data_IF_230363952081
#
_entry.id   IF_230363952081
#
_cell.length_a   1.000
_cell.length_b   1.000
_cell.length_c   1.000
_cell.angle_alpha   90.00
_cell.angle_beta   90.00
_cell.angle_gamma   90.00
#
_symmetry.space_group_name_H-M   'P 1'
#
loop_
_entity.id
_entity.type
_entity.pdbx_description
1 polymer ?
#
# COMPACT_ATOMS: atom_id res chain seq x y z
N UNK A 1 41.19 -34.61 -16.80
CA UNK A 1 41.02 -34.13 -15.79
C UNK A 1 40.00 -32.80 -16.47
N UNK A 2 38.64 -32.96 -16.82
CA UNK A 2 37.47 -32.36 -16.93
C UNK A 2 36.76 -31.18 -16.38
N UNK A 3 37.61 -29.83 -16.32
CA UNK A 3 37.15 -28.86 -15.50
C UNK A 3 35.80 -28.14 -15.48
N UNK A 4 35.29 -28.49 -14.40
CA UNK A 4 33.73 -27.81 -14.21
C UNK A 4 33.12 -26.33 -15.21
N UNK A 5 32.29 -26.84 -16.18
CA UNK A 5 32.34 -25.39 -17.01
C UNK A 5 31.28 -24.30 -15.81
N UNK A 6 31.61 -23.31 -15.85
CA UNK A 6 30.58 -22.62 -14.75
C UNK A 6 29.12 -22.53 -15.15
N UNK A 7 28.55 -22.68 -14.25
CA UNK A 7 27.10 -22.75 -14.29
C UNK A 7 26.80 -21.48 -14.18
N UNK A 8 26.24 -21.20 -15.92
CA UNK A 8 25.82 -19.93 -16.00
C UNK A 8 25.01 -19.00 -14.82
N UNK A 9 25.04 -18.35 -14.45
CA UNK A 9 24.22 -17.44 -13.56
C UNK A 9 22.72 -16.97 -14.19
N UNK A 10 21.87 -17.91 -13.63
CA UNK A 10 20.37 -17.32 -14.17
C UNK A 10 20.26 -16.04 -14.48
N UNK A 11 20.26 -15.24 -15.39
CA UNK A 11 20.09 -13.81 -15.59
C UNK A 11 18.65 -13.37 -14.70
N UNK A 12 18.58 -12.09 -13.93
CA UNK A 12 17.95 -11.97 -12.80
C UNK A 12 16.83 -11.84 -13.68
N UNK A 13 15.62 -12.29 -13.37
CA UNK A 13 14.53 -11.93 -13.93
C UNK A 13 13.83 -10.57 -14.11
N UNK A 14 13.55 -10.24 -15.68
CA UNK A 14 12.83 -8.91 -15.20
C UNK A 14 11.94 -8.62 -14.69
N UNK A 15 12.51 -7.53 -13.61
CA UNK A 15 11.29 -7.04 -12.64
C UNK A 15 9.95 -6.74 -13.66
N UNK A 16 8.82 -6.53 -13.27
CA UNK A 16 7.49 -6.48 -13.70
C UNK A 16 7.19 -4.93 -13.44
N UNK A 17 7.57 -3.98 -14.20
CA UNK A 17 7.66 -3.08 -14.51
C UNK A 17 6.27 -2.01 -13.85
N UNK A 18 5.24 -2.53 -14.92
CA UNK A 18 3.85 -2.11 -14.74
C UNK A 18 3.21 -2.53 -12.84
N UNK A 19 4.17 -3.34 -12.23
CA UNK A 19 3.72 -3.59 -10.86
C UNK A 19 4.15 -2.59 -9.88
N UNK A 20 5.69 -2.01 -10.66
CA UNK A 20 5.83 -0.93 -9.84
C UNK A 20 5.13 0.12 -9.86
N UNK A 21 4.74 0.96 -11.14
CA UNK A 21 3.91 1.91 -11.81
C UNK A 21 3.10 2.11 -11.19
N UNK A 22 2.03 0.63 -10.99
CA UNK A 22 0.84 0.72 -10.10
C UNK A 22 1.07 1.34 -9.02
N UNK A 23 1.84 1.08 -8.04
CA UNK A 23 2.52 1.06 -6.73
C UNK A 23 2.74 2.68 -6.67
N UNK A 24 3.28 3.29 -7.73
CA UNK A 24 3.51 4.74 -7.73
C UNK A 24 2.37 5.58 -8.16
N UNK A 25 1.52 4.89 -9.02
CA UNK A 25 0.34 5.62 -9.33
C UNK A 25 -0.88 5.46 -8.10
N UNK A 26 -0.86 4.63 -7.55
CA UNK A 26 -2.01 4.29 -6.38
C UNK A 26 -1.40 4.73 -5.07
N UNK A 27 -0.22 5.10 -4.75
CA UNK A 27 0.67 5.83 -3.78
C UNK A 27 0.11 7.68 -4.07
N UNK A 28 -0.06 8.36 -5.25
CA UNK A 28 0.22 9.65 -5.72
C UNK A 28 -1.38 10.00 -5.32
N UNK A 29 -2.50 8.48 -5.68
CA UNK A 29 -3.94 8.73 -5.77
C UNK A 29 -3.86 8.84 -4.00
N UNK A 30 -3.36 8.37 -3.50
CA UNK A 30 -3.45 8.28 -1.81
C UNK A 30 -3.36 9.51 -1.35
N UNK A 31 -1.79 10.40 -1.66
CA UNK A 31 -2.16 11.78 -1.23
C UNK A 31 -2.80 12.55 -1.99
N UNK A 32 -3.17 12.67 -3.28
CA UNK A 32 -4.38 13.46 -3.67
C UNK A 32 -5.61 13.16 -2.62
N UNK A 33 -6.25 12.17 -2.40
CA UNK A 33 -7.56 11.87 -1.65
C UNK A 33 -6.61 12.71 -0.29
N UNK A 34 -5.49 12.26 0.46
CA UNK A 34 -5.42 13.02 1.87
C UNK A 34 -5.31 14.71 1.62
N UNK A 35 -4.93 14.54 0.17
CA UNK A 35 -4.78 16.47 -0.13
C UNK A 35 -6.57 17.40 0.27
N UNK A 36 -7.18 16.75 -0.70
CA UNK A 36 -8.62 16.82 -0.87
C UNK A 36 -9.24 16.97 0.88
N UNK A 37 -8.91 15.67 1.43
CA UNK A 37 -9.61 15.27 2.81
C UNK A 37 -8.93 16.29 3.76
N UNK A 38 -8.06 16.93 3.94
CA UNK A 38 -7.12 17.68 4.59
C UNK A 38 -7.90 19.32 4.37
N UNK A 39 -7.91 19.55 3.26
CA UNK A 39 -8.88 20.78 2.81
C UNK A 39 -10.05 20.98 3.13
N UNK A 40 -10.88 20.08 3.02
CA UNK A 40 -12.13 19.84 3.34
C UNK A 40 -12.37 19.51 4.94
N UNK A 41 -11.09 19.01 5.85
CA UNK A 41 -11.19 19.04 7.18
C UNK A 41 -11.00 20.15 7.87
N UNK A 42 -10.46 20.78 7.14
CA UNK A 42 -9.94 22.81 7.66
C UNK A 42 -11.02 23.26 7.07
N UNK A 43 -12.33 22.68 6.84
CA UNK A 43 -13.70 23.30 6.76
C UNK A 43 -13.34 24.81 5.13
N UNK A 44 -12.87 24.20 4.28
CA UNK A 44 -12.84 24.83 3.00
C UNK A 44 -13.46 24.23 2.16
N UNK A 45 -14.08 24.94 0.88
CA UNK A 45 -14.67 24.26 -0.27
C UNK A 45 -13.52 23.18 -0.65
N UNK A 46 -13.61 21.64 -1.02
CA UNK A 46 -13.48 21.18 -2.15
C UNK A 46 -13.15 21.20 -3.58
N UNK A 47 -12.19 20.73 -4.32
CA UNK A 47 -12.26 20.66 -5.57
C UNK A 47 -13.01 19.97 -6.18
N UNK A 48 -14.25 19.91 -6.85
CA UNK A 48 -14.78 18.73 -7.73
C UNK A 48 -14.31 18.09 -8.45
N UNK A 49 -13.25 18.82 -9.66
CA UNK A 49 -12.39 17.79 -10.31
C UNK A 49 -11.88 16.48 -9.08
N UNK A 50 -11.44 16.70 -8.07
CA UNK A 50 -10.71 16.01 -7.03
C UNK A 50 -11.38 14.98 -6.42
N UNK A 51 -12.70 15.40 -6.42
CA UNK A 51 -13.95 14.80 -6.02
C UNK A 51 -13.95 13.58 -6.58
N UNK A 52 -14.57 13.73 -8.28
CA UNK A 52 -14.65 12.82 -9.57
C UNK A 52 -13.51 12.07 -9.22
N UNK A 53 -12.22 12.56 -9.07
CA UNK A 53 -10.85 11.63 -9.63
C UNK A 53 -11.15 10.10 -8.35
N UNK A 54 -11.11 11.28 -6.95
CA UNK A 54 -11.16 10.74 -6.08
C UNK A 54 -12.38 9.16 -6.29
N UNK A 55 -13.98 9.78 -6.54
CA UNK A 55 -15.09 8.75 -6.43
C UNK A 55 -14.26 7.56 -7.77
N UNK A 56 -13.96 7.66 -8.74
CA UNK A 56 -13.37 7.14 -9.97
C UNK A 56 -12.32 5.52 -9.09
N UNK A 57 -11.83 6.37 -8.72
CA UNK A 57 -10.86 5.28 -7.98
C UNK A 57 -10.83 4.92 -6.99
N UNK A 58 -11.54 5.51 -6.14
CA UNK A 58 -11.94 4.72 -4.95
C UNK A 58 -11.86 3.49 -4.42
N UNK A 59 -12.99 2.88 -4.77
CA UNK A 59 -12.61 1.13 -5.09
C UNK A 59 -11.47 0.23 -5.40
N UNK A 60 -10.66 1.15 -6.04
CA UNK A 60 -9.47 0.35 -6.22
C UNK A 60 -8.22 0.30 -6.21
N UNK A 61 -7.75 1.91 -5.83
CA UNK A 61 -6.44 2.50 -5.37
C UNK A 61 -6.63 1.66 -3.82
N UNK A 62 -7.04 1.01 -2.70
CA UNK A 62 -6.66 0.90 -1.05
C UNK A 62 -6.89 -0.64 -1.42
N UNK A 63 -7.22 -1.57 -2.12
CA UNK A 63 -7.91 -2.81 -2.76
C UNK A 63 -6.52 -3.18 -3.60
N UNK A 64 -6.32 -2.50 -4.43
CA UNK A 64 -4.87 -2.89 -5.30
C UNK A 64 -3.91 -2.63 -4.91
N UNK A 65 -2.95 -1.62 -3.69
CA UNK A 65 -2.19 -1.61 -3.38
C UNK A 65 -2.39 -2.94 -2.37
N UNK A 66 -3.36 -3.62 -1.68
CA UNK A 66 -2.85 -4.57 -1.01
C UNK A 66 -3.08 -6.16 -1.97
N UNK A 67 -3.86 -5.81 -2.95
CA UNK A 67 -3.47 -6.86 -4.12
C UNK A 67 -2.31 -7.22 -4.57
N UNK A 68 -1.28 -5.82 -4.79
CA UNK A 68 -0.36 -6.36 -5.23
C UNK A 68 0.59 -6.84 -4.30
N UNK A 69 0.64 -6.30 -3.22
CA UNK A 69 1.23 -6.53 -1.89
C UNK A 69 0.92 -7.87 -1.72
N UNK A 70 -0.08 -8.72 -1.58
CA UNK A 70 -0.08 -9.97 -1.32
C UNK A 70 0.15 -10.82 -2.91
N UNK A 71 0.50 -10.25 -3.95
CA UNK A 71 1.05 -11.11 -5.12
C UNK A 71 2.44 -11.58 -5.04
N UNK A 72 3.49 -10.75 -4.05
CA UNK A 72 4.51 -11.02 -3.79
C UNK A 72 4.67 -11.70 -2.26
N UNK A 73 3.29 -12.33 -2.10
CA UNK A 73 3.28 -13.24 -0.75
C UNK A 73 4.44 -14.64 -1.00
N UNK A 74 4.12 -15.25 -2.06
CA UNK A 74 4.31 -16.40 -2.41
C UNK A 74 6.56 -16.18 -3.06
N UNK A 75 6.45 -15.44 -3.23
CA UNK A 75 7.97 -14.81 -3.59
C UNK A 75 8.50 -15.11 -2.03
N UNK A 76 7.79 -14.17 -1.02
CA UNK A 76 8.38 -13.96 0.23
C UNK A 76 8.41 -14.98 1.09
N UNK A 77 7.87 -16.06 0.83
CA UNK A 77 7.56 -17.37 1.72
C UNK A 77 9.00 -18.57 0.87
N UNK A 78 9.81 -18.00 0.56
CA UNK A 78 10.65 -19.01 -0.11
C UNK A 78 11.69 -19.01 0.47
N UNK A 79 12.19 -17.91 1.39
CA UNK A 79 12.21 -17.44 2.23
C UNK A 79 12.82 -18.51 3.69
N UNK A 80 13.80 -18.97 4.62
CA UNK A 80 13.38 -19.41 5.97
C UNK A 80 12.52 -18.47 6.92
N UNK A 81 11.87 -19.11 7.73
CA UNK A 81 10.99 -18.33 8.31
C UNK A 81 11.52 -17.22 9.00
N UNK A 82 12.66 -17.32 9.73
CA UNK A 82 13.39 -15.72 10.50
C UNK A 82 13.98 -14.94 9.60
N UNK A 83 14.44 -15.44 8.25
CA UNK A 83 14.77 -14.18 7.33
C UNK A 83 13.91 -13.17 6.83
N UNK A 84 12.03 -14.40 6.39
CA UNK A 84 10.51 -14.04 6.17
C UNK A 84 10.62 -12.67 7.34
N UNK A 85 10.51 -13.10 8.54
CA UNK A 85 10.18 -12.12 9.29
C UNK A 85 11.08 -11.17 9.79
N UNK A 86 12.29 -11.82 9.98
CA UNK A 86 12.97 -10.29 9.98
C UNK A 86 13.14 -9.27 8.89
N UNK A 87 12.76 -9.49 7.28
CA UNK A 87 12.42 -8.78 6.62
C UNK A 87 11.55 -8.05 6.69
N UNK A 88 10.03 -8.40 7.25
CA UNK A 88 8.75 -7.66 7.66
C UNK A 88 9.31 -6.68 8.90
N UNK A 89 9.26 -7.60 9.92
CA UNK A 89 9.82 -6.70 10.73
C UNK A 89 10.60 -5.09 10.46
N UNK A 90 11.98 -5.30 9.81
CA UNK A 90 12.43 -4.26 9.53
C UNK A 90 12.09 -3.68 8.25
N UNK A 91 11.12 -3.65 7.37
CA UNK A 91 11.20 -2.82 6.39
C UNK A 91 9.29 -2.49 6.34
N UNK A 92 8.50 -3.07 7.39
CA UNK A 92 7.21 -3.17 7.13
C UNK A 92 6.61 -2.47 8.41
N UNK A 93 6.81 -3.31 10.12
CA UNK A 93 6.62 -3.14 10.94
C UNK A 93 7.32 -1.61 11.09
N UNK A 94 8.74 -1.56 11.00
CA UNK A 94 9.63 -0.31 11.93
C UNK A 94 9.14 1.04 10.50
N UNK A 95 8.83 1.14 9.54
CA UNK A 95 8.14 2.29 9.12
C UNK A 95 7.10 2.73 9.79
N UNK A 96 5.75 1.52 9.80
CA UNK A 96 4.68 1.17 10.48
C UNK A 96 4.37 2.21 11.68
N UNK A 97 5.50 1.52 12.72
CA UNK A 97 5.30 1.79 14.34
C UNK A 97 6.05 3.62 14.40
N UNK A 98 7.25 3.72 13.36
CA UNK A 98 7.64 4.99 13.93
C UNK A 98 7.09 6.10 13.58
N UNK A 99 6.11 5.65 11.89
CA UNK A 99 5.20 6.76 11.30
C UNK A 99 4.05 7.16 11.95
N UNK A 100 3.31 6.18 12.76
CA UNK A 100 2.18 5.86 13.65
C UNK A 100 2.61 7.12 14.82
N UNK A 101 3.96 6.58 15.65
CA UNK A 101 3.99 7.40 16.15
C UNK A 101 4.67 9.00 16.29
N UNK A 102 5.25 9.31 14.86
CA UNK A 102 5.04 10.73 14.41
C UNK A 102 3.74 11.46 14.53
N UNK A 103 2.39 10.39 14.52
CA UNK A 103 1.39 11.67 14.32
C UNK A 103 1.04 11.59 15.87
N UNK A 104 0.94 11.66 16.68
CA UNK A 104 1.18 11.64 18.11
C UNK A 104 0.78 12.98 18.33
N UNK A 105 2.01 14.32 18.24
CA UNK A 105 1.32 15.39 17.81
C UNK A 105 0.73 16.13 17.98
N UNK A 106 0.00 15.41 16.97
CA UNK A 106 -1.00 15.76 15.31
C UNK A 106 -2.44 15.35 16.26
N UNK A 107 -2.62 14.11 17.37
CA UNK A 107 -3.59 13.24 17.94
C UNK A 107 -3.96 13.09 19.43
N UNK A 108 -2.68 13.93 19.47
CA UNK A 108 -2.74 13.78 21.01
C UNK A 108 -1.60 12.11 21.97
N UNK A 109 -1.17 12.60 23.09
CA UNK A 109 0.25 11.92 23.73
C UNK A 109 -0.53 10.40 24.03
N UNK A 110 -1.67 10.66 24.43
CA UNK A 110 -2.82 10.23 25.01
C UNK A 110 -2.93 8.65 24.13
N UNK A 111 -2.52 8.66 22.83
CA UNK A 111 -3.37 7.91 22.25
C UNK A 111 -2.16 6.72 21.84
N UNK A 112 -1.08 7.18 21.81
CA UNK A 112 -0.35 6.12 22.51
C UNK A 112 -0.41 4.82 23.39
N UNK A 113 -0.99 5.45 24.21
CA UNK A 113 -1.83 3.84 25.17
C UNK A 113 -3.00 2.97 24.58
N UNK A 114 -3.50 3.76 23.28
CA UNK A 114 -4.27 2.95 22.88
C UNK A 114 -4.36 1.96 22.04
N UNK A 115 -4.03 0.71 22.23
CA UNK A 115 -3.88 0.14 20.90
C UNK A 115 -4.46 -0.31 19.96
N UNK A 116 -5.87 0.10 19.53
CA UNK A 116 -6.49 0.29 18.54
C UNK A 116 -5.95 1.28 17.31
N UNK A 117 -5.38 2.53 18.24
CA UNK A 117 -4.82 3.54 17.16
C UNK A 117 -3.83 2.95 16.40
N UNK A 118 -2.72 2.40 17.49
CA UNK A 118 -1.72 1.77 16.80
C UNK A 118 -1.74 0.88 14.98
N UNK A 119 -2.98 0.26 15.47
CA UNK A 119 -3.66 -0.61 14.58
C UNK A 119 -4.31 0.01 13.07
N UNK A 120 -5.02 0.83 13.72
CA UNK A 120 -6.56 1.43 12.79
C UNK A 120 -6.25 2.91 12.62
N UNK A 121 -5.20 3.73 13.61
CA UNK A 121 -5.16 4.98 13.68
C UNK A 121 -4.33 5.60 12.77
N UNK A 122 -3.93 7.12 12.09
CA UNK A 122 -3.64 7.70 11.52
C UNK A 122 -3.67 7.08 9.82
N UNK A 123 -2.92 7.42 8.88
CA UNK A 123 -2.69 6.76 8.02
C UNK A 123 -2.13 5.88 7.70
N UNK A 124 -1.51 4.80 8.72
CA UNK A 124 -0.23 4.01 8.45
C UNK A 124 -1.08 2.46 8.78
N UNK A 125 -2.38 2.82 9.30
CA UNK A 125 -3.38 1.52 9.06
C UNK A 125 -3.30 0.35 8.03
N UNK A 126 -2.66 1.07 6.71
CA UNK A 126 -2.28 0.31 5.41
C UNK A 126 -1.39 -0.97 6.11
N UNK A 127 0.00 -0.16 6.49
CA UNK A 127 0.56 -0.88 7.34
C UNK A 127 0.88 -2.33 7.91
N UNK A 128 -0.30 -1.67 8.86
CA UNK A 128 -0.36 -2.59 9.91
C UNK A 128 -0.91 -3.87 9.08
N UNK A 129 -2.28 -3.76 8.23
CA UNK A 129 -3.19 -4.78 7.35
C UNK A 129 -2.20 -5.68 6.53
N UNK A 130 -1.06 -4.48 5.74
CA UNK A 130 0.03 -5.85 4.56
C UNK A 130 0.77 -6.70 6.25
N UNK A 131 1.36 -6.04 7.13
CA UNK A 131 2.09 -6.89 8.17
C UNK A 131 1.51 -8.17 9.06
N UNK A 132 0.09 -7.49 8.89
CA UNK A 132 -0.53 -8.52 9.60
C UNK A 132 -0.70 -9.91 8.15
N UNK A 133 -0.81 -9.40 7.60
CA UNK A 133 -1.56 -10.59 5.95
C UNK A 133 -0.32 -11.00 5.73
N UNK A 134 1.11 -10.54 5.71
CA UNK A 134 2.26 -11.35 5.98
C UNK A 134 2.18 -12.35 6.98
N UNK A 135 2.04 -12.29 8.41
CA UNK A 135 2.15 -12.66 9.46
C UNK A 135 1.45 -13.98 9.08
N UNK A 136 0.04 -13.91 8.95
CA UNK A 136 -0.95 -15.12 8.28
C UNK A 136 -0.81 -15.96 7.33
N UNK A 137 0.05 -15.27 6.32
CA UNK A 137 0.80 -15.98 5.12
C UNK A 137 1.50 -16.76 5.34
N UNK A 138 2.39 -16.52 6.57
CA UNK A 138 3.32 -17.91 7.14
C UNK A 138 2.82 -18.45 8.02
N UNK A 139 1.60 -18.00 8.64
CA UNK A 139 1.04 -19.29 9.88
C UNK A 139 0.29 -20.04 8.80
N UNK A 140 -0.43 -19.86 7.97
CA UNK A 140 -0.99 -20.52 7.17
C UNK A 140 -0.64 -20.63 5.90
N UNK A 141 0.32 -20.79 5.36
CA UNK A 141 1.08 -20.89 4.39
C UNK A 141 1.01 -22.56 3.87
N UNK A 142 0.13 -23.31 4.09
CA UNK A 142 -0.31 -24.22 3.66
C UNK A 142 -1.55 -24.19 3.18
N UNK A 143 -2.67 -23.25 3.57
CA UNK A 143 -4.24 -23.10 3.32
C UNK A 143 -3.80 -22.44 1.70
N UNK A 144 -4.62 -23.10 0.85
CA UNK A 144 -4.78 -22.18 -0.07
C UNK A 144 -5.24 -20.68 -0.12
N UNK A 145 -4.56 -19.75 -0.64
CA UNK A 145 -4.78 -18.12 -0.60
C UNK A 145 -6.02 -17.41 -0.72
N UNK A 146 -6.84 -18.23 -1.97
CA UNK A 146 -8.01 -18.05 -2.10
C UNK A 146 -9.26 -17.97 -1.17
N UNK A 147 -8.57 -19.86 0.04
CA UNK A 147 -10.04 -19.65 1.08
C UNK A 147 -9.67 -19.17 2.24
N UNK A 148 -8.36 -18.17 2.31
CA UNK A 148 -8.32 -17.05 3.55
C UNK A 148 -9.11 -16.19 2.89
N UNK A 149 -8.95 -15.51 1.50
CA UNK A 149 -9.20 -14.77 1.11
C UNK A 149 -11.04 -14.69 1.66
N UNK A 150 -11.42 -15.97 0.80
CA UNK A 150 -13.00 -15.85 1.41
C UNK A 150 -13.32 -15.98 2.33
N UNK A 151 -12.59 -16.37 3.25
CA UNK A 151 -12.97 -16.53 4.76
C UNK A 151 -12.98 -15.22 5.54
N UNK A 152 -11.70 -14.47 5.01
CA UNK A 152 -11.75 -13.28 5.51
C UNK A 152 -12.73 -12.01 5.08
N UNK A 153 -13.10 -12.26 3.51
CA UNK A 153 -14.13 -11.66 2.99
C UNK A 153 -15.61 -11.65 4.38
N UNK A 154 -15.88 -13.05 4.07
CA UNK A 154 -17.42 -13.62 4.66
C UNK A 154 -17.01 -12.78 6.05
N UNK A 155 -16.08 -12.72 6.97
CA UNK A 155 -16.02 -12.34 8.16
C UNK A 155 -16.25 -10.79 7.95
N UNK A 156 -15.86 -10.37 7.22
CA UNK A 156 -15.64 -8.77 7.02
C UNK A 156 -16.74 -8.06 6.78
N UNK A 157 -17.83 -9.18 6.23
CA UNK A 157 -19.42 -8.85 5.62
C UNK A 157 -20.44 -9.22 6.66
N UNK A 158 -19.97 -9.91 7.81
CA UNK A 158 -20.69 -10.41 8.68
C UNK A 158 -20.73 -9.22 10.67
N UNK A 159 -19.78 -8.77 9.90
CA UNK A 159 -18.90 -8.01 10.74
C UNK A 159 -19.77 -6.23 11.26
N UNK A 160 -20.63 -6.17 11.87
CA UNK A 160 -21.38 -4.91 12.16
C UNK A 160 -21.02 -4.48 13.11
N UNK A 161 -19.81 -3.12 13.10
CA UNK A 161 -19.18 -2.80 14.34
C UNK A 161 -20.41 -1.35 15.02
N UNK A 162 -20.88 -1.03 14.34
CA UNK A 162 -22.08 -0.41 14.46
C UNK A 162 -23.12 -0.70 15.62
N UNK A 163 -23.18 -2.41 15.39
CA UNK A 163 -23.89 -2.75 16.81
C UNK A 163 -23.56 -3.31 17.98
N UNK A 164 -21.62 -2.89 17.54
CA UNK A 164 -21.19 -2.82 18.92
C UNK A 164 -20.39 -2.00 19.82
N UNK A 165 -21.39 -1.57 20.96
CA UNK A 165 -20.71 -0.27 21.98
C UNK A 165 -19.50 -0.93 22.61
N UNK A 166 -19.49 0.16 23.36
CA UNK A 166 -18.25 0.60 24.42
C UNK A 166 -16.71 0.06 23.82
N UNK A 167 -15.30 -0.32 24.47
CA UNK A 167 -14.59 -0.25 23.97
C UNK A 167 -14.40 -1.29 23.33
N UNK A 168 -14.71 -2.26 22.89
CA UNK A 168 -15.34 -3.37 21.86
C UNK A 168 -15.16 -2.62 20.64
N UNK A 169 -16.16 -1.22 20.02
CA UNK A 169 -16.23 -0.85 19.34
C UNK A 169 -14.99 -0.67 18.29
N UNK A 170 -14.18 -0.35 18.80
CA UNK A 170 -12.58 0.28 18.05
C UNK A 170 -12.08 -1.67 17.70
N UNK A 171 -12.26 -2.50 18.66
CA UNK A 171 -11.70 -3.01 18.21
C UNK A 171 -12.57 -4.26 16.82
N UNK A 172 -14.09 -3.73 16.75
CA UNK A 172 -14.42 -4.70 15.93
C UNK A 172 -14.47 -4.00 14.41
N UNK A 173 -13.65 -2.47 14.61
CA UNK A 173 -13.46 -1.57 13.46
C UNK A 173 -11.87 -1.74 12.88
N UNK A 174 -10.94 -2.02 13.83
CA UNK A 174 -10.05 -3.16 13.48
C UNK A 174 -10.46 -4.29 12.89
N UNK A 175 -11.00 -5.28 13.38
CA UNK A 175 -11.31 -6.53 12.77
C UNK A 175 -11.91 -6.45 11.31
N UNK A 176 -13.38 -5.43 11.03
CA UNK A 176 -13.47 -5.60 10.29
C UNK A 176 -12.35 -4.47 9.02
N UNK A 177 -11.76 -4.18 9.31
CA UNK A 177 -10.50 -3.03 8.12
C UNK A 177 -9.54 -4.45 7.93
N UNK A 178 -9.23 -5.25 8.90
CA UNK A 178 -8.01 -6.24 8.90
C UNK A 178 -8.62 -7.39 7.83
N UNK A 179 -9.84 -7.85 7.96
CA UNK A 179 -10.81 -8.67 7.30
C UNK A 179 -10.87 -8.16 6.23
N UNK A 180 -11.44 -7.23 6.00
CA UNK A 180 -11.94 -6.96 4.27
C UNK A 180 -10.95 -6.76 3.63
N UNK A 181 -9.64 -6.15 3.87
CA UNK A 181 -8.12 -5.53 3.04
C UNK A 181 -7.68 -6.81 2.92
N UNK A 182 -7.27 -7.48 4.75
CA UNK A 182 -7.01 -8.81 4.59
C UNK A 182 -7.27 -10.05 3.27
N UNK A 183 -8.53 -9.66 2.75
CA UNK A 183 -9.51 -10.58 1.63
C UNK A 183 -8.84 -9.88 0.22
N UNK A 184 -8.42 -8.76 0.37
CA UNK A 184 -7.46 -8.44 -1.60
C UNK A 184 -6.16 -9.23 -1.24
N UNK A 185 -5.80 -8.25 0.24
CA UNK A 185 -4.37 -9.23 0.23
C UNK A 185 -3.84 -10.56 0.02
N UNK A 186 -4.87 -11.76 -0.01
CA UNK A 186 -4.74 -12.94 -0.10
C UNK A 186 -5.54 -13.34 -1.49
N UNK A 187 -6.77 -12.78 -1.85
CA UNK A 187 -6.92 -12.41 -3.37
C UNK A 187 -5.63 -12.08 -4.63
N UNK A 188 -4.67 -11.24 -4.01
CA UNK A 188 -3.64 -10.79 -4.81
C UNK A 188 -2.17 -12.10 -4.56
N UNK A 189 -2.37 -13.00 -3.10
CA UNK A 189 -1.35 -14.07 -3.12
C UNK A 189 -2.19 -15.05 -3.86
N UNK A 190 -3.42 -15.29 -4.26
CA UNK A 190 -3.65 -16.38 -5.52
C UNK A 190 -3.35 -15.79 -6.72
N UNK A 191 -3.73 -14.76 -7.19
CA UNK A 191 -3.27 -14.07 -8.47
C UNK A 191 -1.65 -13.62 -8.77
N UNK A 192 -1.11 -14.01 -7.24
CA UNK A 192 0.41 -13.72 -7.68
C UNK A 192 0.89 -14.85 -8.62
N UNK A 193 0.55 -16.12 -9.01
CA UNK A 193 0.73 -17.34 -9.73
C UNK A 193 0.89 -17.08 -11.33
N UNK A 194 -0.15 -15.90 -12.15
CA UNK A 194 0.05 -15.65 -12.99
C UNK A 194 0.14 -14.46 -13.63
N UNK A 195 0.89 -13.41 -12.46
CA UNK A 195 1.75 -12.53 -12.92
C UNK A 195 2.41 -12.09 -13.69
N UNK A 196 3.28 -13.28 -14.72
CA UNK A 196 3.49 -13.46 -15.72
C UNK A 196 3.02 -13.40 -17.06
N UNK A 197 1.97 -13.87 -16.81
CA UNK A 197 0.57 -14.30 -17.82
C UNK A 197 -0.41 -13.06 -17.99
N UNK A 198 -0.34 -12.11 -16.87
CA UNK A 198 -1.44 -11.02 -17.10
C UNK A 198 -1.05 -10.36 -18.16
N UNK A 199 -0.01 -10.34 -18.71
CA UNK A 199 0.23 -9.15 -19.90
C UNK A 199 -0.27 -9.80 -21.64
N UNK A 200 -0.39 -10.98 -21.33
CA UNK A 200 -0.59 -12.59 -22.48
C UNK A 200 -2.21 -12.36 -22.10
N UNK A 201 -3.09 -11.90 -21.80
CA UNK A 201 -3.99 -12.18 -21.89
C UNK A 201 -4.67 -11.11 -22.62
N UNK A 202 -5.50 -11.75 -23.92
CA UNK A 202 -5.98 -11.40 -25.04
C UNK A 202 -6.92 -10.42 -24.78
N UNK A 203 -7.24 -9.18 -25.43
CA UNK A 203 -8.03 -7.98 -25.00
C UNK A 203 -9.37 -8.16 -25.18
N UNK A 204 -9.90 -9.26 -26.15
CA UNK A 204 -11.00 -9.90 -25.93
C UNK A 204 -11.70 -10.38 -24.84
N UNK A 205 -10.96 -11.22 -23.83
CA UNK A 205 -11.16 -11.14 -22.60
C UNK A 205 -11.16 -9.90 -21.90
N UNK A 206 -10.45 -9.27 -21.92
CA UNK A 206 -10.38 -8.14 -20.50
C UNK A 206 -11.36 -7.09 -20.85
N UNK A 207 -12.18 -7.08 -22.14
CA UNK A 207 -13.16 -5.84 -22.63
C UNK A 207 -13.91 -5.87 -21.76
N UNK A 208 -14.73 -7.02 -21.47
CA UNK A 208 -15.88 -7.01 -20.60
C UNK A 208 -15.46 -6.46 -18.97
N UNK A 209 -14.55 -7.22 -18.73
CA UNK A 209 -13.80 -6.53 -17.22
C UNK A 209 -13.52 -4.85 -17.45
N UNK A 210 -12.93 -4.76 -18.22
CA UNK A 210 -12.48 -3.07 -18.75
C UNK A 210 -13.88 -2.04 -18.37
N UNK A 211 -14.94 -2.66 -19.32
CA UNK A 211 -15.98 -2.10 -19.63
C UNK A 211 -16.91 -2.00 -18.47
N UNK A 212 -16.79 -2.78 -17.57
CA UNK A 212 -17.91 -2.89 -16.12
C UNK A 212 -16.89 -2.13 -15.16
N UNK A 213 -15.69 -2.11 -14.91
CA UNK A 213 -14.82 -0.99 -14.33
C UNK A 213 -14.44 0.21 -14.42
N UNK A 214 -15.06 0.24 -15.94
CA UNK A 214 -15.59 2.24 -16.36
C UNK A 214 -16.76 2.44 -15.79
N UNK A 215 -17.82 1.39 -16.12
CA UNK A 215 -18.95 2.62 -15.56
C UNK A 215 -19.24 2.28 -14.11
N UNK A 216 -18.59 1.35 -13.33
CA UNK A 216 -18.53 1.32 -11.92
C UNK A 216 -18.10 2.72 -11.45
N UNK A 217 -16.61 3.51 -12.38
CA UNK A 217 -16.18 4.21 -12.26
C UNK A 217 -17.10 5.08 -12.29
N UNK A 218 -17.51 5.67 -13.40
CA UNK A 218 -18.74 6.60 -14.14
C UNK A 218 -19.71 6.91 -13.08
N UNK A 219 -20.55 5.59 -12.16
CA UNK A 219 -21.24 6.05 -11.21
C UNK A 219 -20.92 5.97 -9.70
N UNK A 220 -19.84 5.75 -9.60
CA UNK A 220 -19.37 6.45 -8.56
C UNK A 220 -19.36 8.09 -8.59
N UNK A 221 -18.64 8.51 -9.99
CA UNK A 221 -18.61 9.44 -10.27
C UNK A 221 -19.96 10.50 -10.33
N UNK A 222 -21.45 10.03 -10.57
CA UNK A 222 -22.08 10.50 -10.63
C UNK A 222 -22.67 10.84 -9.47
N UNK A 223 -22.46 9.32 -8.24
CA UNK A 223 -22.79 9.51 -7.03
C UNK A 223 -22.18 10.74 -6.46
N UNK A 224 -20.63 10.89 -6.84
CA UNK A 224 -20.03 12.40 -5.93
C UNK A 224 -18.91 11.68 -5.17
N UNK A 225 -18.84 10.12 -4.99
CA UNK A 225 -18.73 8.82 -3.84
C UNK A 225 -18.40 7.67 -4.42
N UNK A 226 -17.43 7.11 -3.95
CA UNK A 226 -17.46 5.80 -4.28
C UNK A 226 -18.34 4.76 -2.98
N UNK A 227 -18.57 4.06 -3.37
CA UNK A 227 -19.27 3.12 -2.23
C UNK A 227 -18.70 2.08 -1.28
N UNK A 228 -18.43 2.61 0.21
CA UNK A 228 -17.72 2.60 1.28
C UNK A 228 -18.09 1.16 1.82
N UNK A 229 -19.04 0.58 1.38
CA UNK A 229 -19.26 -0.40 1.98
C UNK A 229 -18.68 -1.77 1.90
N UNK A 230 -18.67 -2.64 3.30
CA UNK A 230 -17.98 -3.65 3.38
C UNK A 230 -19.09 -5.25 2.68
N UNK A 231 -19.51 -4.63 1.32
CA UNK A 231 -20.87 -5.66 0.70
C UNK A 231 -19.38 -6.60 -0.72
N UNK A 232 -20.61 -7.51 -1.21
CA UNK A 232 -20.42 -8.61 -1.75
C UNK A 232 -20.05 -7.56 -3.28
N UNK A 233 -20.81 -7.13 -3.57
CA UNK A 233 -20.76 -6.46 -4.75
C UNK A 233 -19.18 -5.59 -5.07
N UNK A 234 -18.62 -4.62 -4.13
CA UNK A 234 -18.22 -3.68 -3.85
C UNK A 234 -16.83 -4.22 -3.79
N UNK A 235 -17.10 -5.81 -3.17
CA UNK A 235 -15.35 -6.84 -3.22
C UNK A 235 -15.09 -6.84 -4.29
N UNK A 236 -16.27 -7.56 -5.24
CA UNK A 236 -16.18 -7.89 -6.86
C UNK A 236 -15.57 -7.17 -7.76
N UNK A 237 -16.72 -5.43 -7.94
CA UNK A 237 -16.00 -5.10 -8.50
C UNK A 237 -14.59 -3.81 -8.34
N UNK A 238 -13.88 -4.20 -7.05
CA UNK A 238 -12.70 -3.89 -6.46
C UNK A 238 -12.13 -4.35 -7.32
N UNK A 239 -12.23 -6.19 -6.86
CA UNK A 239 -11.32 -7.14 -7.86
C UNK A 239 -11.02 -6.81 -9.05
N UNK A 240 -12.12 -7.21 -9.93
CA UNK A 240 -12.14 -6.62 -11.20
C UNK A 240 -11.73 -5.14 -11.72
N UNK A 241 -12.16 -4.55 -11.06
CA UNK A 241 -11.27 -2.94 -11.54
C UNK A 241 -9.74 -3.16 -11.38
N UNK A 242 -9.40 -3.53 -10.10
CA UNK A 242 -7.96 -3.61 -10.33
C UNK A 242 -6.92 -5.01 -10.84
N UNK A 243 -7.53 -5.81 -11.58
CA UNK A 243 -6.66 -6.77 -12.66
C UNK A 243 -7.04 -6.05 -14.11
N UNK A 244 -8.33 -5.28 -14.32
CA UNK A 244 -8.18 -4.55 -15.08
C UNK A 244 -7.33 -3.73 -15.73
N UNK A 245 -6.74 -3.08 -14.56
CA UNK A 245 -6.39 -1.34 -14.03
C UNK A 245 -4.81 -2.14 -14.37
N UNK A 246 -4.26 -2.96 -13.69
CA UNK A 246 -3.33 -4.11 -13.59
C UNK A 246 -2.53 -4.56 -15.35
N UNK A 247 -3.80 -4.40 -15.59
CA UNK A 247 -4.19 -5.81 -17.15
C UNK A 247 -3.46 -4.26 -18.44
N UNK A 248 -4.33 -3.33 -18.23
CA UNK A 248 -3.93 -2.15 -19.05
C UNK A 248 -2.81 -1.48 -18.65
N UNK A 249 -1.90 -1.67 -17.32
CA UNK A 249 -0.40 -0.87 -17.33
C UNK A 249 -0.07 -1.89 -17.83
N UNK A 250 0.07 -3.21 -17.74
CA UNK A 250 0.79 -4.26 -18.83
C UNK A 250 0.67 -4.09 -19.74
N UNK A 251 0.27 -3.29 -20.50
CA UNK A 251 -0.12 -3.48 -21.98
C UNK A 251 0.70 -2.16 -22.54
N UNK A 252 1.21 -1.27 -21.34
CA UNK A 252 2.01 0.08 -21.46
C UNK A 252 3.88 -0.55 -21.88
N UNK A 253 4.12 -0.34 -22.88
CA UNK A 253 5.37 -0.20 -23.61
C UNK A 253 6.65 0.13 -22.54
N UNK A 254 7.76 0.11 -21.92
CA UNK A 254 8.62 1.01 -21.24
C UNK A 254 8.80 2.33 -22.30
N UNK A 255 8.47 3.21 -21.35
CA UNK A 255 8.88 4.41 -21.69
C UNK A 255 9.51 5.52 -20.57
N UNK A 256 9.96 6.42 -20.85
CA UNK A 256 10.48 7.58 -19.59
C UNK A 256 9.38 7.72 -18.40
N UNK A 257 8.26 7.78 -18.81
CA UNK A 257 7.24 8.14 -17.61
C UNK A 257 7.38 6.81 -17.39
N UNK A 258 6.52 5.93 -17.71
CA UNK A 258 6.54 4.43 -16.81
C UNK A 258 7.95 3.98 -16.19
N UNK A 259 9.11 4.57 -16.36
CA UNK A 259 10.33 4.33 -15.25
C UNK A 259 10.03 5.47 -14.06
N UNK A 260 9.62 6.55 -14.18
CA UNK A 260 9.55 8.01 -13.26
C UNK A 260 8.28 7.15 -12.93
N UNK A 261 7.07 6.76 -13.11
CA UNK A 261 6.12 5.75 -12.06
C UNK A 261 6.48 5.04 -11.49
N UNK A 262 7.68 4.18 -11.74
CA UNK A 262 7.87 2.78 -11.10
C UNK A 262 9.05 3.33 -10.26
N UNK A 263 9.61 4.45 -10.50
CA UNK A 263 10.74 4.90 -9.35
C UNK A 263 9.73 5.69 -8.36
N UNK A 264 9.05 6.12 -8.45
CA UNK A 264 8.21 6.45 -7.27
C UNK A 264 7.30 5.01 -7.04
N UNK A 265 6.89 4.08 -7.66
CA UNK A 265 6.56 2.84 -6.62
C UNK A 265 7.54 1.97 -5.82
N UNK A 266 9.06 2.12 -6.51
CA UNK A 266 10.21 1.48 -5.89
C UNK A 266 10.41 2.19 -4.76
N UNK A 267 10.10 3.49 -4.64
CA UNK A 267 10.25 4.09 -3.21
C UNK A 267 8.52 4.52 -2.47
N UNK A 268 7.42 3.68 -2.83
CA UNK A 268 6.24 3.94 -2.35
C UNK A 268 6.04 4.03 -1.03
N UNK A 269 6.96 3.44 -0.04
CA UNK A 269 7.30 3.43 1.51
C UNK A 269 7.04 4.66 2.02
N UNK A 270 8.18 5.47 1.39
CA UNK A 270 8.64 6.92 1.61
C UNK A 270 7.24 8.06 1.33
N UNK A 271 7.15 7.94 0.36
CA UNK A 271 5.50 8.58 -0.24
C UNK A 271 4.48 8.29 1.15
N UNK A 272 4.19 6.74 1.24
CA UNK A 272 2.94 6.68 2.02
C UNK A 272 3.14 7.49 3.16
N UNK A 273 4.32 7.16 3.76
CA UNK A 273 4.69 7.24 5.08
C UNK A 273 4.76 9.13 5.42
N UNK A 274 5.51 9.33 4.57
CA UNK A 274 5.52 10.91 4.83
C UNK A 274 4.70 11.94 4.56
N UNK A 275 3.82 12.10 3.54
CA UNK A 275 2.87 12.64 3.05
C UNK A 275 1.92 13.30 3.46
N UNK A 276 1.21 12.47 4.35
CA UNK A 276 0.25 12.70 5.64
C UNK A 276 0.68 13.78 6.74
N UNK A 277 1.76 13.21 7.42
CA UNK A 277 2.04 14.69 8.36
C UNK A 277 2.64 15.42 7.86
N UNK A 278 2.94 16.20 6.44
CA UNK A 278 3.74 17.21 5.44
C UNK A 278 1.98 17.94 5.85
N UNK A 279 1.15 16.96 5.03
CA UNK A 279 -0.32 18.00 4.89
C UNK A 279 -0.88 18.16 6.12
N UNK A 280 -1.15 17.70 7.08
CA UNK A 280 -1.38 17.31 8.68
C UNK A 280 -0.76 18.60 8.85
N UNK A 281 0.61 18.99 8.98
CA UNK A 281 1.60 20.42 9.35
C UNK A 281 1.18 21.59 8.90
N UNK A 282 1.04 21.39 7.20
CA UNK A 282 0.96 22.49 6.38
C UNK A 282 -0.41 22.94 6.59
N UNK A 283 -1.74 22.54 6.85
CA UNK A 283 -2.65 22.81 6.78
C UNK A 283 -3.04 23.32 8.23
N UNK A 284 -2.49 23.07 8.90
CA UNK A 284 -2.06 23.75 10.59
C UNK A 284 -1.42 25.17 10.39
N UNK A 285 -0.82 25.61 9.72
CA UNK A 285 0.54 26.45 9.56
C UNK A 285 -0.12 27.70 8.34
N UNK A 286 -0.46 27.43 7.30
CA UNK A 286 -0.44 28.16 6.39
C UNK A 286 -2.13 28.22 6.46
N UNK A 287 -2.46 29.19 5.85
CA UNK A 287 -3.84 29.74 5.12
C UNK A 287 -3.80 29.04 3.48
N UNK A 288 -4.79 27.90 3.38
CA UNK A 288 -4.95 27.33 2.10
C UNK A 288 -6.54 28.12 1.38
N UNK A 289 -5.90 27.97 0.47
CA UNK A 289 -6.63 28.65 -0.78
C UNK A 289 -7.80 27.53 -1.12
N UNK A 290 -8.98 27.97 -1.16
CA UNK A 290 -10.17 26.86 -1.44
C UNK A 290 -10.30 26.10 -3.22
N UNK A 291 -10.63 24.97 -3.17
CA UNK A 291 -10.51 23.78 -4.17
C UNK A 291 -9.59 24.11 -4.69
N UNK A 292 -9.41 23.53 -6.08
CA UNK A 292 -8.30 23.01 -7.08
C UNK A 292 -6.92 23.47 -6.44
N UNK A 293 -6.82 24.78 -6.69
CA UNK A 293 -5.76 25.67 -5.76
C UNK A 293 -5.40 24.76 -4.27
N UNK A 294 -6.05 24.65 -3.46
CA UNK A 294 -5.38 24.44 -1.97
C UNK A 294 -5.04 22.68 -1.92
N UNK A 295 -6.23 22.06 -2.61
CA UNK A 295 -5.98 20.83 -3.34
C UNK A 295 -4.67 20.21 -3.64
N UNK A 296 -4.20 21.38 -4.70
CA UNK A 296 -2.93 21.40 -5.44
C UNK A 296 -1.80 21.54 -4.54
N UNK A 297 -1.65 22.73 -3.78
CA UNK A 297 -0.75 23.18 -2.83
C UNK A 297 -0.57 22.17 -1.47
N UNK A 298 -1.25 21.53 -0.78
CA UNK A 298 -1.06 20.34 -0.01
C UNK A 298 -0.37 19.07 -0.75
N UNK A 299 -1.02 18.74 -1.83
CA UNK A 299 -0.67 17.80 -2.77
C UNK A 299 1.11 17.82 -3.54
N UNK A 300 1.26 18.79 -3.73
CA UNK A 300 2.54 19.56 -3.71
C UNK A 300 3.46 19.14 -3.25
N UNK A 301 3.30 19.91 -1.77
CA UNK A 301 4.01 19.32 -0.72
C UNK A 301 4.45 18.16 -0.08
N UNK A 302 3.36 17.51 -0.07
CA UNK A 302 3.00 16.09 0.34
C UNK A 302 3.64 15.03 -0.59
N UNK A 303 3.89 15.36 -1.65
CA UNK A 303 4.11 14.68 -3.15
C UNK A 303 5.79 14.93 -2.90
N UNK A 304 5.67 15.98 -3.00
CA UNK A 304 7.14 17.01 -3.26
C UNK A 304 8.47 16.55 -2.32
N UNK A 305 8.00 16.80 -0.79
CA UNK A 305 8.49 16.53 0.37
C UNK A 305 9.13 14.85 0.35
N UNK A 306 7.83 14.23 -0.19
CA UNK A 306 8.27 12.60 0.00
C UNK A 306 8.96 11.88 -1.29
N UNK A 307 9.07 13.05 -2.78
CA UNK A 307 9.93 12.88 -3.13
C UNK A 307 11.45 13.11 -3.32
N UNK A 308 11.76 14.10 -2.58
CA UNK A 308 13.13 14.39 -2.21
C UNK A 308 13.69 13.66 -0.91
N UNK A 309 13.02 13.21 0.08
CA UNK A 309 13.08 12.34 0.68
C UNK A 309 13.26 10.85 0.21
N UNK A 310 12.59 10.68 -0.89
CA UNK A 310 12.73 9.49 -1.61
C UNK A 310 14.04 9.28 -2.37
N UNK A 311 14.68 10.54 -3.25
CA UNK A 311 15.97 10.84 -3.35
C UNK A 311 17.33 10.78 -2.35
N UNK A 312 16.67 11.21 -1.54
CA UNK A 312 17.71 11.33 -0.67
C UNK A 312 17.83 9.78 0.40
N UNK A 313 17.10 8.59 0.02
CA UNK A 313 16.61 7.27 0.46
C UNK A 313 18.03 6.68 1.10
N UNK A 314 19.08 6.85 0.38
CA UNK A 314 20.50 6.22 1.18
C UNK A 314 20.95 6.84 2.19
N UNK A 315 20.52 8.05 2.82
CA UNK A 315 20.90 8.67 3.61
C UNK A 315 19.91 8.96 4.84
N UNK A 316 18.57 9.26 4.60
CA UNK A 316 17.60 8.95 5.44
C UNK A 316 16.96 7.45 5.74
N UNK A 317 17.47 6.54 5.19
CA UNK A 317 16.84 5.41 5.18
C UNK A 317 16.26 4.78 6.58
N UNK A 318 17.23 4.83 7.06
CA UNK A 318 16.71 4.40 9.27
C UNK A 318 14.88 5.26 9.20
N UNK A 319 14.79 6.09 8.33
CA UNK A 319 13.04 6.84 8.88
C UNK A 319 12.37 5.37 8.22
N UNK A 320 12.93 4.55 7.28
CA UNK A 320 12.10 3.65 6.51
C UNK A 320 12.82 2.12 6.99
N UNK A 321 13.70 1.47 7.03
CA UNK A 321 13.65 0.83 7.60
C UNK A 321 14.81 0.73 8.68
N UNK A 322 14.61 -0.35 9.37
CA UNK A 322 14.99 -0.39 10.85
C UNK A 322 16.95 -1.15 10.46
N UNK A 323 18.11 -0.17 11.26
CA UNK A 323 19.30 -0.37 10.72
C UNK A 323 19.40 -1.94 10.52
N UNK A 324 20.15 -2.31 9.90
CA UNK A 324 20.42 -3.68 9.81
C UNK A 324 21.31 -3.62 10.79
N UNK A 325 21.87 -4.77 11.41
CA UNK A 325 23.33 -4.52 12.52
C UNK A 325 24.14 -5.95 11.43
N UNK A 326 24.01 -5.91 10.19
CA UNK A 326 25.31 -6.37 9.42
C UNK A 326 26.02 -5.51 9.30
N UNK A 327 25.59 -4.15 9.34
CA UNK A 327 26.61 -3.61 9.46
C UNK A 327 27.95 -3.38 10.72
N UNK A 328 27.06 -3.21 11.76
CA UNK A 328 27.37 -3.35 12.95
C UNK A 328 28.71 -4.41 13.23
N UNK A 329 28.11 -5.97 12.21
CA UNK A 329 28.96 -6.64 12.93
C UNK A 329 30.28 -6.76 11.35
N UNK A 330 29.67 -6.24 10.64
CA UNK A 330 30.45 -6.17 9.09
C UNK A 330 31.60 -4.97 9.82
N UNK A 331 31.71 -4.22 10.60
CA UNK A 331 32.13 -2.93 11.24
C UNK A 331 33.14 -3.71 12.73
N UNK A 332 32.90 -4.80 13.27
CA UNK A 332 33.38 -5.52 14.18
C UNK A 332 34.24 -6.38 13.84
N UNK A 333 33.89 -6.92 12.30
CA UNK A 333 35.05 -7.92 11.83
C UNK A 333 36.08 -7.18 11.33
N UNK A 334 36.25 -5.76 11.06
CA UNK A 334 37.13 -4.94 10.68
C UNK A 334 38.09 -4.47 11.69
N UNK A 335 37.64 -4.69 13.02
CA UNK A 335 39.07 -4.17 13.65
C UNK A 335 40.42 -5.27 13.08
N UNK A 336 41.23 -4.73 13.15
CA UNK A 336 42.40 -6.00 13.56
C UNK A 336 42.35 -6.12 14.82
N UNK A 337 42.81 -7.42 15.15
CA UNK A 337 42.98 -7.73 15.98
C UNK A 337 44.62 -7.24 16.19
N UNK A 338 44.68 -6.41 17.03
CA UNK A 338 46.46 -6.06 17.38
C UNK A 338 46.69 -7.43 17.93
N UNK A 339 47.94 -7.96 17.14
CA UNK A 339 48.75 -8.83 17.20
C UNK A 339 49.71 -8.56 18.32
N UNK A 340 49.54 -8.43 19.91
CA UNK A 340 50.30 -8.54 20.55
C UNK A 340 51.58 -9.28 21.15
#
# INVERSE_FOLDING_TARGET
>A
MRMPTPTSAAAPRPRLLWMDVYRGLAVLLVVLLHAQTALVDSGLARSELVRDVNAAVGSFRMPGLLLVSGMLLTLSLRRPAGQYLAGKLRRIAWPWLLWTAVMLPFFGLAAALEPTWWLNGAHTWFLSVVFVGYLLGLALKRVPPLIIAVVLFALAIRLEPDAITGGLHEWALVAERMTWFGGFFFVGAALGRWREDLPRIPWQVMLLPAVVTWDWARRAIEAGRYPSEESWPVMTMSVIGVVSVLWLLAQIPDNPLMRAFAWVGRHSIVLFVVHYPVIRLLRRTVDLPEGIAGVGLLFAAGAGVSLVLAALYPWTKYLFEFPSTSRLVRAARRRPVATA
#
